data_IF_604657729179
#
_entry.id   IF_604657729179
#
_cell.length_a   1.000
_cell.length_b   1.000
_cell.length_c   1.000
_cell.angle_alpha   90.00
_cell.angle_beta   90.00
_cell.angle_gamma   90.00
#
_symmetry.space_group_name_H-M   'P 1'
#
loop_
_entity.id
_entity.type
_entity.pdbx_description
1 polymer ?
#
# COMPACT_ATOMS: atom_id res chain seq x y z
N UNK A 1 -16.60 -13.40 -25.38
CA UNK A 1 -18.13 -13.38 -24.43
C UNK A 1 -17.64 -12.57 -22.80
N UNK A 2 -18.88 -11.93 -22.82
CA UNK A 2 -18.46 -10.78 -21.79
C UNK A 2 -19.12 -11.48 -19.92
N UNK A 3 -18.39 -11.11 -19.10
CA UNK A 3 -18.78 -11.37 -17.85
C UNK A 3 -20.14 -10.70 -17.47
N UNK A 4 -21.02 -11.50 -16.55
CA UNK A 4 -22.36 -10.20 -16.57
C UNK A 4 -21.77 -9.37 -15.69
N UNK A 5 -22.14 -7.76 -16.14
CA UNK A 5 -22.07 -6.87 -14.83
C UNK A 5 -20.66 -6.21 -14.59
N UNK A 6 -19.61 -6.79 -15.61
CA UNK A 6 -18.16 -6.41 -15.78
C UNK A 6 -18.56 -4.97 -16.59
N UNK A 7 -17.33 -4.47 -16.16
CA UNK A 7 -17.08 -3.00 -16.83
C UNK A 7 -15.29 -2.45 -17.15
N UNK A 8 -15.01 -1.95 -17.50
CA UNK A 8 -13.54 -1.13 -17.29
C UNK A 8 -13.74 -0.69 -15.90
N UNK A 9 -13.67 -0.91 -14.62
CA UNK A 9 -13.75 0.24 -13.69
C UNK A 9 -12.31 0.85 -13.23
N UNK A 10 -11.40 0.17 -13.90
CA UNK A 10 -9.77 1.06 -13.36
C UNK A 10 -9.87 2.46 -14.26
N UNK A 11 -9.51 3.67 -13.18
CA UNK A 11 -9.70 5.10 -14.13
C UNK A 11 -11.06 5.46 -14.57
N UNK A 12 -12.24 5.14 -14.29
CA UNK A 12 -13.59 5.33 -14.56
C UNK A 12 -14.15 6.74 -14.32
N UNK A 13 -13.09 7.38 -13.15
CA UNK A 13 -13.11 8.63 -12.91
C UNK A 13 -11.95 9.43 -13.28
N UNK A 14 -11.49 9.27 -14.12
CA UNK A 14 -10.62 10.12 -15.02
C UNK A 14 -9.83 10.81 -13.78
N UNK A 15 -9.45 12.03 -14.04
CA UNK A 15 -8.74 13.35 -13.43
C UNK A 15 -9.29 13.55 -12.54
N UNK A 16 -10.69 13.58 -11.93
CA UNK A 16 -11.60 13.88 -11.06
C UNK A 16 -11.18 13.31 -9.35
N UNK A 17 -10.56 11.91 -9.40
CA UNK A 17 -9.59 11.31 -8.43
C UNK A 17 -8.36 12.32 -7.98
N UNK A 18 -7.94 12.78 -6.36
CA UNK A 18 -7.20 13.04 -6.04
C UNK A 18 -5.45 11.48 -6.06
N UNK A 19 -6.27 10.55 -5.72
CA UNK A 19 -5.65 9.00 -6.27
C UNK A 19 -6.71 8.08 -6.29
N UNK A 20 -6.12 6.97 -7.01
CA UNK A 20 -6.26 5.89 -7.40
C UNK A 20 -5.77 4.80 -7.45
N UNK A 21 -6.46 2.93 -7.32
CA UNK A 21 -5.76 1.72 -7.09
C UNK A 21 -6.56 1.09 -7.42
N UNK A 22 -6.38 0.36 -8.15
CA UNK A 22 -6.70 -1.27 -8.69
C UNK A 22 -5.88 -1.99 -7.70
N UNK A 23 -6.85 -3.12 -6.87
CA UNK A 23 -6.44 -4.23 -6.14
C UNK A 23 -6.70 -5.28 -6.57
N UNK A 24 -5.96 -6.15 -6.80
CA UNK A 24 -5.76 -7.72 -6.87
C UNK A 24 -6.84 -8.22 -6.27
N UNK A 25 -6.93 -9.19 -6.55
CA UNK A 25 -7.62 -10.39 -5.47
C UNK A 25 -7.31 -10.33 -4.44
N UNK A 26 -7.97 -10.45 -3.06
CA UNK A 26 -7.08 -10.58 -1.58
C UNK A 26 -6.30 -12.20 -1.94
N UNK A 27 -4.62 -11.96 -1.30
CA UNK A 27 -4.26 -13.19 -1.29
C UNK A 27 -3.40 -12.91 0.10
N UNK A 28 -3.09 -14.20 0.67
CA UNK A 28 -1.54 -14.12 1.77
C UNK A 28 -0.58 -13.60 1.42
N UNK A 29 -0.34 -13.89 0.22
CA UNK A 29 1.29 -12.86 -1.30
C UNK A 29 0.60 -11.51 -0.65
N UNK A 30 -0.18 -11.29 -0.54
CA UNK A 30 -0.06 -9.54 -0.35
C UNK A 30 0.26 -9.41 1.10
N UNK A 31 1.20 -8.55 1.63
CA UNK A 31 0.71 -8.50 3.42
C UNK A 31 -0.29 -7.32 3.85
N UNK A 32 -0.79 -7.77 4.94
CA UNK A 32 -2.10 -6.83 5.58
C UNK A 32 -1.61 -5.31 5.61
N UNK A 33 -0.22 -5.30 5.99
CA UNK A 33 -0.19 -3.90 6.16
C UNK A 33 0.10 -3.06 5.21
N UNK A 34 0.77 -3.71 3.95
CA UNK A 34 0.76 -2.68 2.91
C UNK A 34 -1.46 -2.23 2.00
N UNK A 35 -2.32 -3.33 2.32
CA UNK A 35 -3.33 -2.86 1.97
C UNK A 35 -3.61 -1.30 3.20
N UNK A 36 -3.30 -1.94 4.51
CA UNK A 36 -3.48 -0.98 5.71
C UNK A 36 -2.72 0.89 5.50
N UNK A 37 -1.64 0.60 4.10
CA UNK A 37 -0.89 1.57 4.23
C UNK A 37 -1.60 2.53 3.12
N UNK A 38 -1.61 1.49 1.84
CA UNK A 38 -2.53 1.78 0.72
C UNK A 38 -4.03 2.73 1.13
N UNK A 39 -4.53 2.29 2.43
CA UNK A 39 -5.60 2.81 2.65
C UNK A 39 -5.76 4.48 3.39
N UNK A 40 -4.14 4.45 4.06
CA UNK A 40 -4.35 5.45 4.72
C UNK A 40 -3.53 6.44 3.64
N UNK A 41 -3.01 6.11 2.56
CA UNK A 41 -2.48 6.75 1.69
C UNK A 41 -3.67 7.48 1.08
N UNK A 42 -4.81 6.89 0.99
CA UNK A 42 -6.11 6.51 0.15
C UNK A 42 -6.43 8.03 0.89
N UNK A 43 -6.49 8.18 2.55
CA UNK A 43 -7.18 9.08 3.32
C UNK A 43 -6.41 10.34 3.14
N UNK A 44 -5.08 10.07 3.70
CA UNK A 44 -4.36 11.75 3.50
C UNK A 44 -4.77 11.72 2.33
N UNK A 45 -5.09 11.06 0.93
CA UNK A 45 -5.00 12.18 -0.49
C UNK A 45 -6.06 12.78 -0.23
N UNK A 46 -7.09 11.74 0.29
CA UNK A 46 -8.99 12.48 -0.23
C UNK A 46 -8.81 14.07 1.03
N UNK A 47 -8.18 13.99 2.32
CA UNK A 47 -8.38 15.05 3.23
C UNK A 47 -7.15 16.22 2.70
N UNK A 48 -6.50 16.05 1.48
CA UNK A 48 -5.67 17.12 0.87
C UNK A 48 -4.73 17.23 1.81
N UNK A 49 -4.32 16.24 2.20
CA UNK A 49 -2.80 16.34 3.19
C UNK A 49 -1.56 16.93 2.64
N UNK A 50 -1.62 16.24 1.47
CA UNK A 50 -0.05 16.39 1.04
C UNK A 50 -0.35 18.11 -0.23
N UNK A 51 -1.65 18.32 -0.81
CA UNK A 51 -2.18 19.44 -2.04
C UNK A 51 -2.82 19.94 -0.87
N UNK A 52 -3.36 20.37 0.23
CA UNK A 52 -4.31 20.81 1.02
C UNK A 52 -5.46 21.18 0.07
N UNK A 53 -5.75 20.24 -0.82
CA UNK A 53 -7.22 20.22 -1.68
C UNK A 53 -7.91 18.97 -1.50
N UNK A 54 -8.76 19.27 -0.74
CA UNK A 54 -9.30 17.71 -0.47
C UNK A 54 -10.22 17.24 -2.07
N UNK A 55 -10.52 15.80 -1.75
CA UNK A 55 -11.10 15.83 -3.40
C UNK A 55 -11.32 13.93 -3.29
N UNK A 56 -12.24 13.32 -3.90
CA UNK A 56 -12.37 11.50 -4.04
C UNK A 56 -11.49 11.06 -4.17
N UNK A 57 -11.56 10.00 -3.82
CA UNK A 57 -10.54 8.87 -3.98
C UNK A 57 -11.10 7.60 -4.60
N UNK A 58 -10.75 6.54 -5.63
CA UNK A 58 -11.15 5.39 -6.08
C UNK A 58 -10.24 4.18 -5.80
N UNK A 59 -10.62 3.06 -4.71
CA UNK A 59 -10.18 2.15 -4.33
C UNK A 59 -10.94 1.01 -5.30
N UNK A 60 -10.24 0.13 -6.14
CA UNK A 60 -11.10 -0.88 -6.74
C UNK A 60 -10.47 -1.63 -6.13
N UNK A 61 -11.74 -2.83 -5.68
CA UNK A 61 -11.02 -4.25 -5.04
C UNK A 61 -11.81 -5.10 -6.34
N UNK A 62 -10.87 -6.22 -6.79
CA UNK A 62 -11.58 -7.36 -7.47
C UNK A 62 -11.49 -8.63 -6.37
N UNK A 63 -12.93 -8.69 -5.94
CA UNK A 63 -13.34 -10.02 -5.10
C UNK A 63 -13.30 -11.41 -5.89
N UNK A 64 -13.12 -12.08 -5.85
CA UNK A 64 -13.81 -13.46 -6.54
C UNK A 64 -14.41 -14.51 -5.51
N UNK A 65 -15.22 -15.20 -5.82
CA UNK A 65 -16.31 -16.37 -4.94
C UNK A 65 -15.41 -17.13 -3.87
N UNK A 66 -15.70 -17.10 -3.24
CA UNK A 66 -16.87 -16.88 -2.25
C UNK A 66 -17.14 -15.32 -1.81
N UNK A 67 -18.29 -14.85 -2.11
CA UNK A 67 -18.27 -13.49 -1.25
C UNK A 67 -19.04 -13.50 0.17
N UNK A 68 -20.05 -14.74 0.55
CA UNK A 68 -20.37 -15.16 1.50
C UNK A 68 -19.45 -14.49 2.84
N UNK A 69 -19.43 -13.73 4.19
CA UNK A 69 -19.04 -13.03 5.14
C UNK A 69 -18.27 -14.60 5.42
N UNK A 70 -19.18 -15.98 5.76
CA UNK A 70 -18.78 -17.03 6.45
C UNK A 70 -18.31 -17.40 5.01
N UNK A 71 -16.65 -18.28 5.70
CA UNK A 71 -15.82 -19.07 4.17
C UNK A 71 -16.20 -20.56 4.47
N UNK A 72 -16.28 -20.89 3.06
CA UNK A 72 -16.80 -21.91 2.55
C UNK A 72 -16.03 -22.65 0.70
N UNK A 73 -17.00 -23.55 0.58
CA UNK A 73 -17.16 -23.67 -0.89
C UNK A 73 -17.66 -22.86 -2.21
N UNK A 74 -16.29 -22.78 -3.15
CA UNK A 74 -16.72 -22.00 -3.78
C UNK A 74 -17.84 -22.55 -5.14
N UNK A 75 -18.81 -21.70 -5.28
CA UNK A 75 -20.27 -22.31 -6.05
C UNK A 75 -20.26 -23.78 -5.84
N UNK A 76 -20.51 -24.45 -4.46
CA UNK A 76 -20.77 -25.60 -4.17
C UNK A 76 -19.77 -26.49 -4.48
N UNK A 77 -18.39 -25.99 -4.80
CA UNK A 77 -17.67 -27.11 -5.25
C UNK A 77 -16.51 -27.49 -4.21
N UNK A 78 -16.51 -28.44 -3.27
CA UNK A 78 -15.42 -28.68 -2.04
C UNK A 78 -14.05 -28.58 -2.72
N UNK A 79 -13.65 -28.63 -3.65
CA UNK A 79 -12.25 -28.45 -4.02
C UNK A 79 -11.93 -27.69 -3.97
N UNK A 80 -12.75 -26.55 -3.99
CA UNK A 80 -12.46 -25.26 -3.64
C UNK A 80 -12.93 -24.09 -2.50
N UNK A 81 -12.06 -23.44 -1.97
CA UNK A 81 -12.57 -23.13 -0.38
C UNK A 81 -11.72 -21.40 -0.65
N UNK A 82 -13.22 -20.60 -0.38
CA UNK A 82 -12.63 -19.69 0.28
C UNK A 82 -12.19 -19.26 1.60
N UNK A 83 -11.91 -20.47 2.62
CA UNK A 83 -11.40 -20.34 3.82
C UNK A 83 -9.52 -19.73 3.70
N UNK A 84 -9.39 -18.84 4.17
CA UNK A 84 -8.02 -18.66 4.73
C UNK A 84 -7.78 -18.77 5.85
N UNK A 85 -6.25 -19.14 6.49
CA UNK A 85 -5.54 -19.04 7.24
C UNK A 85 -5.84 -17.74 7.84
N UNK A 86 -6.49 -17.31 9.22
CA UNK A 86 -6.21 -16.72 10.40
C UNK A 86 -5.31 -16.04 10.78
N UNK A 87 -4.26 -17.24 11.00
CA UNK A 87 -3.04 -16.38 11.00
C UNK A 87 -2.22 -15.49 10.13
N UNK A 88 -2.62 -15.07 9.29
CA UNK A 88 -2.51 -13.71 8.65
C UNK A 88 -2.39 -12.82 9.21
N UNK A 89 -3.82 -12.36 9.49
CA UNK A 89 -4.03 -11.57 10.42
C UNK A 89 -3.40 -11.42 12.34
N UNK A 90 -3.19 -12.76 12.34
CA UNK A 90 -2.68 -12.78 14.56
C UNK A 90 -1.61 -12.16 14.36
N UNK A 91 -0.33 -11.36 13.68
CA UNK A 91 0.59 -11.01 14.15
C UNK A 91 0.47 -9.86 14.98
N UNK A 92 1.88 -9.53 15.84
CA UNK A 92 1.62 -8.74 16.56
C UNK A 92 1.70 -7.28 16.31
N UNK A 93 2.00 -6.86 15.24
CA UNK A 93 1.74 -5.35 14.57
C UNK A 93 0.46 -5.50 14.01
N UNK A 94 -0.45 -6.39 13.43
CA UNK A 94 -1.93 -6.48 13.24
C UNK A 94 -2.40 -6.13 14.49
N UNK A 95 -2.27 -7.44 15.56
CA UNK A 95 -2.41 -7.08 16.92
C UNK A 95 -2.64 -5.31 17.35
N UNK A 96 -1.53 -4.43 17.85
CA UNK A 96 -0.81 -3.55 17.57
C UNK A 96 -1.79 -2.54 17.06
N UNK A 97 -1.98 -2.51 15.38
CA UNK A 97 -2.53 -1.54 15.03
C UNK A 97 -4.31 -1.81 15.37
N UNK A 98 -5.01 -3.12 15.50
CA UNK A 98 -6.00 -3.04 15.78
C UNK A 98 -6.50 -2.48 17.44
N UNK A 99 -5.94 -2.41 18.46
CA UNK A 99 -5.52 -1.72 19.39
C UNK A 99 -5.53 -0.49 19.34
N UNK A 100 -5.03 0.23 18.58
CA UNK A 100 -4.25 1.74 18.42
C UNK A 100 -5.56 2.38 17.44
N UNK A 101 -6.12 3.71 18.11
CA UNK A 101 -6.97 4.65 17.73
C UNK A 101 -6.33 5.95 16.47
N UNK A 102 -5.51 5.15 15.62
CA UNK A 102 -4.48 6.14 14.63
C UNK A 102 -4.58 4.83 13.33
N UNK A 103 -4.10 5.52 12.53
CA UNK A 103 -3.45 4.94 11.39
C UNK A 103 -2.60 3.88 11.08
N UNK A 104 -2.21 2.76 10.44
CA UNK A 104 -1.25 1.95 9.97
C UNK A 104 -0.03 3.55 9.76
N UNK A 105 0.15 4.10 8.86
CA UNK A 105 1.09 4.60 8.12
C UNK A 105 0.84 6.05 8.58
N UNK A 106 1.33 7.47 8.86
CA UNK A 106 1.69 8.35 9.12
C UNK A 106 1.93 8.93 7.98
N UNK A 107 1.42 10.27 7.21
CA UNK A 107 2.14 10.83 5.72
C UNK A 107 2.41 11.75 6.12
N UNK A 108 3.51 12.62 5.94
CA UNK A 108 4.25 13.56 6.44
C UNK A 108 3.69 14.88 5.06
N UNK A 109 3.43 16.20 5.21
CA UNK A 109 3.17 16.47 3.92
C UNK A 109 4.31 17.30 3.36
N UNK A 110 4.92 17.55 2.04
CA UNK A 110 5.36 17.93 1.59
C UNK A 110 6.23 19.64 2.22
N UNK A 111 6.67 20.10 2.88
CA UNK A 111 7.26 21.04 3.34
C UNK A 111 7.59 21.37 5.05
N UNK A 112 8.07 19.94 5.91
CA UNK A 112 8.50 19.86 6.77
C UNK A 112 9.63 20.20 6.38
N UNK A 113 10.54 20.83 6.67
CA UNK A 113 12.10 20.93 6.53
C UNK A 113 12.46 19.96 7.56
N UNK A 114 13.03 18.78 6.79
CA UNK A 114 13.85 17.75 8.19
C UNK A 114 14.76 18.71 8.56
N UNK A 115 15.18 18.49 9.65
CA UNK A 115 15.99 19.06 10.51
C UNK A 115 16.89 18.24 10.27
N UNK A 116 18.26 18.81 10.05
CA UNK A 116 19.75 18.92 9.50
C UNK A 116 19.64 17.53 10.41
N UNK A 117 20.06 16.11 9.84
CA UNK A 117 20.56 14.65 10.66
C UNK A 117 21.16 14.15 10.08
N UNK A 118 22.27 13.54 10.63
CA UNK A 118 23.48 12.98 10.42
C UNK A 118 23.56 12.58 9.03
N UNK A 119 22.74 12.00 8.97
CA UNK A 119 22.25 10.92 7.68
C UNK A 119 22.07 12.07 6.41
N UNK A 120 21.01 13.04 6.67
CA UNK A 120 20.81 13.86 5.51
C UNK A 120 22.23 15.03 4.84
N UNK A 121 23.33 15.05 5.94
CA UNK A 121 24.58 15.47 6.19
C UNK A 121 25.05 14.93 4.65
N UNK A 122 25.73 13.44 5.44
CA UNK A 122 25.85 12.57 4.78
C UNK A 122 25.87 12.27 3.13
N UNK A 123 24.88 11.91 3.03
CA UNK A 123 24.14 12.28 1.61
C UNK A 123 23.60 13.02 0.58
N UNK A 124 24.19 14.77 0.88
CA UNK A 124 23.97 15.74 0.75
C UNK A 124 25.43 15.88 0.60
N UNK A 125 26.70 15.20 1.19
CA UNK A 125 28.02 14.98 0.99
C UNK A 125 28.34 14.07 -0.28
N UNK A 126 27.85 12.92 -0.07
CA UNK A 126 27.96 12.54 -1.01
C UNK A 126 27.27 12.45 -1.98
N UNK A 127 26.31 13.72 -2.52
CA UNK A 127 25.42 14.33 -3.36
C UNK A 127 26.82 15.26 -4.55
N UNK A 128 27.13 15.76 -3.22
CA UNK A 128 28.11 16.91 -3.44
C UNK A 128 29.39 16.79 -4.32
N UNK A 129 29.85 15.42 -4.14
CA UNK A 129 31.20 15.01 -4.31
C UNK A 129 31.18 14.31 -6.10
N UNK A 130 29.79 14.63 -7.07
CA UNK A 130 29.76 14.63 -8.28
C UNK A 130 30.66 13.53 -8.67
N UNK A 131 31.17 12.69 -8.05
CA UNK A 131 31.86 11.75 -8.75
C UNK A 131 31.34 10.64 -8.50
N UNK A 132 30.11 10.28 -7.79
CA UNK A 132 29.32 9.10 -7.62
C UNK A 132 27.89 9.06 -8.21
N UNK A 133 27.58 8.44 -8.70
CA UNK A 133 25.80 8.09 -8.99
C UNK A 133 25.49 8.00 -7.58
N UNK A 134 24.24 8.30 -7.06
CA UNK A 134 23.49 8.42 -5.77
C UNK A 134 22.15 7.69 -6.37
N UNK A 135 21.83 6.61 -5.93
CA UNK A 135 21.04 5.66 -5.67
C UNK A 135 20.10 5.82 -4.23
N UNK A 136 18.95 6.22 -4.00
CA UNK A 136 18.31 6.33 -2.91
C UNK A 136 17.44 5.17 -3.37
N UNK A 137 17.83 3.99 -2.48
CA UNK A 137 16.20 2.95 -2.24
C UNK A 137 16.04 3.49 -0.93
N UNK A 138 14.23 3.37 -1.70
CA UNK A 138 13.48 3.63 0.25
C UNK A 138 12.20 3.11 0.24
N UNK A 139 12.16 2.30 1.25
CA UNK A 139 11.17 1.21 1.15
C UNK A 139 11.18 0.13 2.34
N UNK A 140 10.70 -1.01 2.40
CA UNK A 140 10.86 -2.06 3.61
C UNK A 140 11.97 -2.88 3.13
N UNK A 141 13.29 -2.52 3.50
CA UNK A 141 14.12 -3.28 3.50
C UNK A 141 14.01 -4.25 4.73
N UNK A 142 13.65 -5.52 4.57
CA UNK A 142 13.87 -6.53 5.59
C UNK A 142 14.80 -7.60 6.05
N UNK A 143 15.69 -7.20 5.18
CA UNK A 143 16.72 -8.03 5.00
C UNK A 143 18.31 -6.94 4.35
N UNK A 144 19.57 -7.52 4.92
CA UNK A 144 20.69 -6.76 4.25
C UNK A 144 21.36 -6.96 3.24
N UNK A 145 20.32 -8.31 2.36
CA UNK A 145 20.64 -8.27 0.77
C UNK A 145 19.90 -7.64 0.00
N UNK A 146 18.68 -7.05 0.22
CA UNK A 146 18.35 -6.17 -0.61
C UNK A 146 18.35 -4.64 -0.25
N UNK A 147 19.43 -4.41 0.54
CA UNK A 147 20.29 -3.03 0.09
C UNK A 147 21.01 -3.05 -0.81
N UNK A 148 21.65 -4.21 -1.11
CA UNK A 148 23.39 -4.36 -2.21
C UNK A 148 22.78 -4.50 -3.44
N UNK A 149 22.31 -3.29 -4.51
CA UNK A 149 22.42 -3.14 -6.01
C UNK A 149 22.31 -1.76 -6.48
N UNK A 150 23.94 -1.59 -6.06
CA UNK A 150 24.62 -0.27 -7.01
C UNK A 150 25.92 -0.75 -7.65
N UNK A 151 25.83 -1.24 -8.99
CA UNK A 151 26.82 -1.83 -9.88
C UNK A 151 27.74 -0.52 -10.14
N UNK A 152 29.69 -1.37 -9.84
CA UNK A 152 30.19 -0.18 -10.00
C UNK A 152 30.56 0.12 -11.54
#
# INVERSE_FOLDING_TARGET
>A
AGANQTITQPGIFGVYTRWAKDFECPSVQFPAHALLSDVDLAVASATGRFSRQAGPVHLNFCFRENLAPDPGPVRGNPALSSAWDGAYLETPEMHRWATLDGPWSDYVPAGLRLGRCAVLEELLGVAADGRKRVVVIVGTLQSEEEVLFAEE
#
